data_IF_639231447252
#
_entry.id   IF_639231447252
#
_cell.length_a   1.000
_cell.length_b   1.000
_cell.length_c   1.000
_cell.angle_alpha   90.00
_cell.angle_beta   90.00
_cell.angle_gamma   90.00
#
_symmetry.space_group_name_H-M   'P 1'
#
loop_
_entity.id
_entity.type
_entity.pdbx_description
1 polymer ?
#
# COMPACT_ATOMS: atom_id res chain seq x y z
N UNK A 1 11.71 13.06 8.91
CA UNK A 1 11.47 13.08 7.61
C UNK A 1 12.51 14.29 7.23
N UNK A 2 12.91 15.93 7.83
CA UNK A 2 13.69 17.09 6.65
C UNK A 2 15.30 16.87 6.21
N UNK A 3 15.68 16.01 7.72
CA UNK A 3 17.09 15.34 7.63
C UNK A 3 17.65 14.30 6.95
N UNK A 4 16.38 13.51 6.69
CA UNK A 4 16.54 12.61 5.75
C UNK A 4 16.64 12.84 3.94
N UNK A 5 15.53 13.96 4.05
CA UNK A 5 15.53 14.36 2.68
C UNK A 5 16.86 15.39 2.03
N UNK A 6 17.70 15.86 2.71
CA UNK A 6 18.72 16.66 2.72
C UNK A 6 19.62 15.56 1.79
N UNK A 7 19.45 14.51 1.99
CA UNK A 7 20.55 13.34 1.03
C UNK A 7 19.89 12.95 -0.82
N UNK A 8 20.62 13.09 -1.42
CA UNK A 8 20.08 12.81 -2.55
C UNK A 8 20.08 11.88 -3.27
N UNK A 9 18.87 10.65 -3.83
CA UNK A 9 19.29 10.03 -4.29
C UNK A 9 18.43 8.33 -2.88
N UNK A 10 18.10 9.47 -1.77
CA UNK A 10 17.44 8.30 -0.37
C UNK A 10 16.87 7.10 -1.33
N UNK A 11 16.85 6.35 -1.02
CA UNK A 11 16.29 4.67 -0.72
C UNK A 11 15.69 4.54 0.58
N UNK A 12 14.15 4.58 1.06
CA UNK A 12 13.30 4.03 1.74
C UNK A 12 13.12 2.58 1.54
N UNK A 13 13.38 1.45 2.15
CA UNK A 13 12.77 0.11 2.10
C UNK A 13 11.98 -0.74 3.48
N UNK A 14 10.56 -0.62 3.54
CA UNK A 14 10.10 -0.96 4.70
C UNK A 14 8.67 -2.69 4.08
N UNK A 15 8.38 -2.60 5.36
CA UNK A 15 7.50 -3.69 5.48
C UNK A 15 6.02 -3.21 5.74
N UNK A 16 4.82 -3.55 5.44
CA UNK A 16 3.63 -3.30 5.99
C UNK A 16 2.53 -4.47 6.15
N UNK A 17 1.68 -4.43 6.80
CA UNK A 17 0.61 -5.67 7.43
C UNK A 17 -0.55 -5.73 5.93
N UNK A 18 -1.26 -4.06 5.41
CA UNK A 18 -1.99 -4.04 4.52
C UNK A 18 -1.76 -2.95 3.48
N UNK A 19 -2.29 -2.60 2.52
CA UNK A 19 -2.12 -1.60 1.59
C UNK A 19 -3.60 -1.21 1.08
N UNK A 20 -4.77 -0.65 1.09
CA UNK A 20 -5.69 -0.39 0.86
C UNK A 20 -6.00 0.52 -0.84
N UNK A 21 -6.96 0.04 -1.29
CA UNK A 21 -6.94 0.67 -2.60
C UNK A 21 -7.09 1.83 -3.18
N UNK A 22 -7.19 3.05 -1.49
CA UNK A 22 -6.27 4.27 -1.47
C UNK A 22 -5.16 4.23 -1.60
N UNK A 23 -4.31 3.59 -1.72
CA UNK A 23 -3.00 3.30 -1.06
C UNK A 23 -3.00 3.99 0.46
N UNK A 24 -3.84 3.63 1.23
CA UNK A 24 -3.21 3.83 2.37
C UNK A 24 -2.50 2.76 3.32
N UNK A 25 -1.34 2.42 4.24
CA UNK A 25 -0.59 1.52 4.74
C UNK A 25 -0.68 1.21 6.19
N UNK A 26 -1.27 0.62 6.46
CA UNK A 26 -0.81 -0.19 7.50
C UNK A 26 -0.20 -1.12 8.08
N UNK A 27 0.85 -1.11 8.96
CA UNK A 27 2.21 -1.74 9.41
C UNK A 27 2.41 -2.04 10.86
N UNK A 28 1.08 -1.78 11.78
CA UNK A 28 1.48 -2.13 13.25
C UNK A 28 -0.13 -2.48 13.67
N UNK A 29 -0.60 -2.66 13.11
CA UNK A 29 -2.11 -3.26 13.50
C UNK A 29 -2.97 -3.45 12.34
N UNK A 30 -4.10 -4.91 12.76
CA UNK A 30 -5.22 -5.37 11.83
C UNK A 30 -6.39 -5.17 12.84
N UNK A 31 -6.98 -3.84 12.01
CA UNK A 31 -8.46 -3.37 13.24
C UNK A 31 -7.42 -3.01 14.36
N UNK A 32 -8.16 -3.13 15.53
CA UNK A 32 -8.09 -2.99 16.74
C UNK A 32 -6.79 -4.03 17.56
N UNK A 33 -6.42 -5.07 16.45
CA UNK A 33 -5.24 -5.54 17.67
C UNK A 33 -4.00 -5.32 17.05
N UNK A 34 -2.92 -4.61 18.11
CA UNK A 34 -1.75 -3.78 17.72
C UNK A 34 -0.87 -5.27 17.56
N UNK A 35 -0.02 -5.19 16.06
CA UNK A 35 1.02 -6.64 16.08
C UNK A 35 2.52 -6.02 16.16
N UNK A 36 2.76 -4.70 16.08
CA UNK A 36 3.74 -3.99 16.11
C UNK A 36 3.71 -2.71 16.60
N UNK A 37 4.63 -1.68 16.11
CA UNK A 37 4.90 -0.10 16.01
C UNK A 37 5.37 0.53 15.01
N UNK A 38 4.75 1.72 14.90
CA UNK A 38 5.59 2.13 13.38
C UNK A 38 7.14 2.38 13.61
N UNK A 39 7.46 2.48 14.58
CA UNK A 39 9.27 3.34 14.84
C UNK A 39 9.37 3.93 13.57
N UNK A 40 10.51 3.74 13.15
CA UNK A 40 10.88 5.32 11.99
C UNK A 40 10.15 5.33 10.75
N UNK A 41 9.08 4.38 10.46
CA UNK A 41 8.86 3.60 8.98
C UNK A 41 8.12 4.98 8.07
N UNK A 42 7.45 5.69 8.97
CA UNK A 42 6.52 7.27 8.29
C UNK A 42 7.86 8.90 8.34
N UNK A 43 8.67 8.74 9.09
CA UNK A 43 10.16 9.18 9.11
C UNK A 43 10.83 8.93 7.92
N UNK A 44 11.17 8.05 7.53
CA UNK A 44 12.10 7.41 5.99
C UNK A 44 10.97 7.44 5.13
N UNK A 45 9.92 6.73 4.99
CA UNK A 45 9.04 7.22 3.74
C UNK A 45 8.58 8.41 3.28
N UNK A 46 8.63 9.44 4.11
CA UNK A 46 8.43 10.28 3.71
C UNK A 46 9.82 11.65 3.86
N UNK A 47 11.16 11.12 4.22
CA UNK A 47 12.56 11.99 4.11
C UNK A 47 12.85 11.01 2.41
N UNK A 48 12.58 9.98 2.11
CA UNK A 48 12.62 9.21 0.94
C UNK A 48 12.04 9.83 -0.39
N UNK A 49 10.61 9.99 -0.14
CA UNK A 49 9.70 10.59 -1.22
C UNK A 49 10.19 12.09 -1.03
N UNK A 50 10.42 12.94 -0.34
CA UNK A 50 11.12 14.71 0.06
C UNK A 50 12.75 14.42 -1.10
N UNK A 51 13.36 13.48 -0.91
CA UNK A 51 14.63 13.26 -1.60
C UNK A 51 14.36 13.63 -2.39
N UNK A 52 15.78 14.59 -3.66
CA UNK A 52 16.11 14.34 -4.89
C UNK A 52 16.36 13.19 -5.01
N UNK A 53 15.58 13.23 -6.14
CA UNK A 53 15.91 11.38 -6.64
C UNK A 53 15.05 10.43 -5.98
N UNK A 54 14.99 10.82 -4.76
CA UNK A 54 14.69 9.62 -3.76
C UNK A 54 13.54 9.15 -4.07
N UNK A 55 13.19 7.14 -3.23
CA UNK A 55 12.38 6.13 -3.70
C UNK A 55 12.12 5.59 -2.15
N UNK A 56 10.53 5.95 -2.00
CA UNK A 56 10.17 4.72 -0.91
C UNK A 56 9.61 3.66 -1.33
N UNK A 57 9.81 2.79 -1.02
CA UNK A 57 8.95 0.93 -1.35
C UNK A 57 8.33 0.61 0.09
N UNK A 58 7.07 0.44 -0.03
CA UNK A 58 6.50 -0.29 1.00
C UNK A 58 6.32 -2.22 0.53
N UNK A 59 7.23 -3.20 0.99
CA UNK A 59 6.86 -4.26 0.61
C UNK A 59 6.11 -4.89 1.09
N UNK A 60 4.57 -5.96 0.41
CA UNK A 60 4.43 -7.22 1.37
C UNK A 60 4.51 -8.19 0.29
N UNK A 61 3.99 -8.94 0.79
CA UNK A 61 3.94 -10.28 0.24
C UNK A 61 2.14 -10.02 -0.22
N UNK A 62 1.19 -10.21 -1.80
CA UNK A 62 0.31 -9.93 -1.79
C UNK A 62 -0.48 -10.71 -1.28
N UNK A 63 -0.37 -11.85 -1.17
CA UNK A 63 -1.21 -12.54 -0.22
C UNK A 63 -0.84 -13.70 1.30
N UNK A 64 -1.86 -14.06 1.78
CA UNK A 64 -1.60 -15.35 3.31
C UNK A 64 -2.37 -16.33 3.11
N UNK A 65 -2.19 -16.91 3.83
CA UNK A 65 -3.02 -18.21 4.29
C UNK A 65 -3.24 -17.85 5.72
N UNK A 66 -5.26 -17.55 6.00
CA UNK A 66 -5.30 -17.69 7.51
C UNK A 66 -5.48 -18.28 8.50
N UNK A 67 -6.07 -18.98 9.28
CA UNK A 67 -5.52 -19.98 10.52
C UNK A 67 -6.68 -21.41 9.73
N UNK A 68 -7.40 -21.38 8.83
CA UNK A 68 -8.58 -22.11 8.15
C UNK A 68 -7.77 -22.28 7.27
N UNK A 69 -7.12 -22.21 6.63
CA UNK A 69 -6.19 -22.42 5.39
C UNK A 69 -6.81 -21.56 3.69
N UNK A 70 -7.50 -20.46 4.01
CA UNK A 70 -8.13 -19.63 2.79
C UNK A 70 -6.83 -18.81 2.51
N UNK A 71 -6.84 -18.50 1.15
CA UNK A 71 -6.19 -17.34 0.95
C UNK A 71 -6.31 -16.08 0.77
N UNK A 72 -5.79 -15.14 1.49
CA UNK A 72 -6.40 -13.57 2.00
C UNK A 72 -5.41 -12.75 1.52
N UNK A 73 -5.60 -11.63 0.74
CA UNK A 73 -5.16 -10.53 0.08
C UNK A 73 -4.01 -9.83 1.48
N UNK A 74 -3.12 -9.22 1.31
CA UNK A 74 -2.88 -7.75 2.00
C UNK A 74 -3.22 -6.32 1.28
N UNK A 75 -3.40 -6.61 0.16
CA UNK A 75 -4.33 -5.44 -0.82
C UNK A 75 -5.60 -5.98 -0.45
N UNK A 76 -6.54 -4.75 0.17
CA UNK A 76 -7.65 -5.13 0.82
C UNK A 76 -8.41 -3.93 0.07
N UNK A 77 -9.63 -3.87 0.09
CA UNK A 77 -10.46 -2.96 -0.48
C UNK A 77 -10.51 -1.60 0.62
N UNK A 78 -10.46 -1.59 1.89
CA UNK A 78 -10.68 -1.19 2.94
C UNK A 78 -9.71 -1.49 4.06
N UNK A 79 -9.38 -0.31 4.63
CA UNK A 79 -8.54 -0.79 6.48
C UNK A 79 -9.48 -1.67 6.94
N UNK A 80 -8.97 -2.54 7.92
CA UNK A 80 -10.03 -3.31 8.64
C UNK A 80 -10.77 -1.85 9.71
N UNK A 81 -11.87 -1.83 10.40
CA UNK A 81 -12.11 -0.61 11.23
C UNK A 81 -11.30 -0.85 12.29
N UNK A 82 -10.93 0.11 12.61
CA UNK A 82 -9.73 0.34 13.49
C UNK A 82 -8.62 0.28 13.77
N UNK A 83 -8.06 -0.30 12.10
CA UNK A 83 -6.29 -0.12 11.68
C UNK A 83 -6.11 1.14 11.92
N UNK A 84 -4.73 1.28 12.29
CA UNK A 84 -3.83 2.29 12.22
C UNK A 84 -3.20 2.23 11.32
N UNK A 85 -3.62 3.82 10.19
CA UNK A 85 -2.56 4.01 9.20
C UNK A 85 -1.26 4.04 9.77
N UNK A 86 -0.53 3.76 9.20
CA UNK A 86 0.84 4.30 9.38
C UNK A 86 1.77 5.13 8.77
N UNK A 87 1.14 4.96 7.00
CA UNK A 87 1.61 5.79 6.09
C UNK A 87 0.33 5.94 5.18
N UNK A 88 0.16 7.67 5.51
CA UNK A 88 -1.04 7.73 4.82
C UNK A 88 -0.85 7.69 3.47
N UNK A 89 -2.22 7.88 2.92
CA UNK A 89 -2.23 7.88 1.14
C UNK A 89 -1.71 9.15 0.08
N UNK A 90 -1.37 10.17 0.94
CA UNK A 90 -0.63 11.13 0.33
C UNK A 90 0.89 11.12 0.39
N UNK A 91 1.48 10.03 1.32
CA UNK A 91 3.07 9.63 0.93
C UNK A 91 3.40 8.51 1.01
N UNK A 92 2.00 7.66 0.34
CA UNK A 92 2.76 6.41 -0.23
C UNK A 92 3.34 6.81 -1.57
N UNK A 93 4.10 6.24 -2.13
CA UNK A 93 5.10 6.28 -3.32
C UNK A 93 5.03 4.87 -3.99
N UNK A 94 5.99 3.88 -4.33
CA UNK A 94 6.24 2.71 -4.49
C UNK A 94 5.29 1.75 -3.35
N UNK A 95 4.43 0.45 -3.97
CA UNK A 95 4.30 -0.35 -3.10
C UNK A 95 4.22 -2.01 -3.82
N UNK A 96 5.16 -2.87 -3.21
CA UNK A 96 5.81 -4.01 -4.00
C UNK A 96 5.32 -4.81 -3.67
N UNK A 97 5.05 -5.91 -4.10
CA UNK A 97 4.61 -7.52 -4.04
C UNK A 97 5.23 -8.07 -5.02
N UNK A 98 5.62 -9.48 -4.73
CA UNK A 98 5.92 -10.58 -6.06
C UNK A 98 5.45 -10.21 -7.50
N UNK A 99 4.34 -9.62 -7.33
CA UNK A 99 4.17 -9.73 -8.91
C UNK A 99 4.34 -8.50 -9.22
N UNK A 100 4.99 -7.15 -9.03
CA UNK A 100 5.20 -6.32 -9.47
C UNK A 100 5.39 -4.66 -8.34
N UNK A 101 5.47 -3.50 -9.39
CA UNK A 101 5.27 -2.19 -8.04
C UNK A 101 4.45 -1.76 -8.64
N UNK A 102 3.74 -0.73 -7.78
CA UNK A 102 2.27 0.11 -7.96
C UNK A 102 3.09 1.46 -7.65
N UNK A 103 3.52 2.81 -8.57
CA UNK A 103 3.87 3.56 -7.97
C UNK A 103 2.50 4.61 -8.25
N UNK A 104 2.44 5.18 -6.49
CA UNK A 104 0.65 5.71 -6.98
C UNK A 104 1.02 7.35 -6.55
N UNK A 105 2.66 7.88 -6.74
CA UNK A 105 2.71 9.00 -6.69
C UNK A 105 2.00 9.79 -7.73
N UNK A 106 1.25 10.68 -7.39
CA UNK A 106 0.66 11.62 -8.93
C UNK A 106 -0.61 11.06 -8.88
N UNK A 107 -1.39 9.93 -8.95
CA UNK A 107 -2.06 8.98 -9.38
C UNK A 107 -3.53 9.41 -8.55
N UNK A 108 -4.44 9.38 -9.45
CA UNK A 108 -5.95 9.74 -9.04
C UNK A 108 -6.29 8.24 -8.38
N UNK A 109 -7.42 8.59 -7.83
CA UNK A 109 -7.92 7.07 -6.78
C UNK A 109 -8.35 6.12 -7.26
N UNK A 110 -8.90 5.96 -8.94
CA UNK A 110 -8.98 5.20 -9.72
C UNK A 110 -7.91 4.37 -10.24
N UNK A 111 -6.72 5.15 -10.44
CA UNK A 111 -5.75 4.53 -11.02
C UNK A 111 -4.40 4.18 -9.69
N UNK A 112 -4.76 4.14 -8.85
CA UNK A 112 -4.47 3.54 -7.62
C UNK A 112 -4.70 2.27 -7.28
N UNK A 113 -6.21 2.18 -6.94
CA UNK A 113 -6.87 0.79 -7.27
C UNK A 113 -6.92 -0.20 -8.28
N UNK A 114 -6.50 0.81 -9.84
CA UNK A 114 -5.98 -0.11 -10.89
C UNK A 114 -4.24 -0.64 -10.53
N UNK A 115 -3.51 0.57 -10.33
CA UNK A 115 -2.16 -0.28 -10.23
C UNK A 115 -1.90 -1.11 -8.90
N UNK A 116 -2.62 -1.13 -7.76
CA UNK A 116 -2.22 -2.25 -6.75
C UNK A 116 -3.16 -3.19 -7.12
N UNK A 117 -4.66 -3.34 -7.85
CA UNK A 117 -5.18 -4.55 -8.29
C UNK A 117 -3.80 -5.40 -9.05
N UNK A 118 -3.29 -4.71 -9.83
CA UNK A 118 -2.34 -5.08 -11.26
C UNK A 118 -1.22 -5.75 -10.34
N UNK A 119 -1.12 -5.69 -8.89
CA UNK A 119 0.36 -5.93 -7.77
C UNK A 119 -0.33 -6.91 -7.16
N UNK A 120 -1.46 -6.99 -7.22
CA UNK A 120 -2.73 -8.18 -5.87
C UNK A 120 -2.39 -9.78 -6.65
N UNK A 121 -2.39 -10.74 -5.57
CA UNK A 121 -2.23 -11.90 -6.05
C UNK A 121 -3.34 -12.12 -7.34
N UNK A 122 -2.89 -12.99 -8.19
CA UNK A 122 -4.09 -13.41 -9.41
C UNK A 122 -5.43 -14.17 -9.24
N UNK A 123 -5.59 -14.45 -8.42
CA UNK A 123 -6.98 -15.38 -7.62
C UNK A 123 -7.91 -14.34 -7.20
N UNK A 124 -7.06 -13.32 -6.94
CA UNK A 124 -7.75 -12.20 -6.19
C UNK A 124 -8.19 -10.76 -6.32
N UNK A 125 -7.88 -10.65 -7.73
CA UNK A 125 -8.17 -9.44 -8.67
C UNK A 125 -9.29 -8.91 -9.08
N UNK A 126 -10.06 -10.26 -9.22
CA UNK A 126 -11.53 -9.98 -9.48
C UNK A 126 -12.64 -9.98 -8.49
N UNK A 127 -12.44 -10.41 -7.84
CA UNK A 127 -12.85 -10.03 -6.01
C UNK A 127 -12.09 -7.96 -5.95
N UNK A 128 -11.32 -7.67 -5.74
CA UNK A 128 -10.74 -6.34 -5.36
C UNK A 128 -11.79 -5.71 -6.49
N UNK A 129 -11.50 -5.80 -8.08
CA UNK A 129 -11.83 -5.21 -8.85
C UNK A 129 -13.13 -5.05 -8.52
N UNK A 130 -14.10 -6.31 -8.24
CA UNK A 130 -15.63 -5.75 -7.86
C UNK A 130 -16.32 -4.78 -6.58
N UNK A 131 -14.97 -4.78 -5.36
CA UNK A 131 -15.23 -4.26 -4.45
C UNK A 131 -14.75 -2.93 -4.91
N UNK A 132 -13.97 -2.17 -5.50
CA UNK A 132 -13.91 -1.04 -6.30
C UNK A 132 -14.91 -0.26 -6.74
N UNK A 133 -15.25 -1.84 -7.70
CA UNK A 133 -16.66 -0.68 -8.70
C UNK A 133 -17.73 -1.07 -7.67
N UNK A 134 -17.91 -1.68 -6.13
CA UNK A 134 -18.91 -0.93 -5.15
C UNK A 134 -18.74 0.29 -4.45
N UNK A 135 -17.30 0.35 -4.37
CA UNK A 135 -16.95 2.15 -3.79
C UNK A 135 -17.11 2.71 -4.69
N UNK A 136 -17.35 2.68 -6.27
CA UNK A 136 -17.09 3.44 -6.82
C UNK A 136 -15.98 4.54 -7.37
N UNK A 137 -14.90 3.40 -6.97
CA UNK A 137 -13.90 3.67 -6.89
C UNK A 137 -12.84 2.96 -7.77
N UNK A 138 -13.77 2.10 -9.17
CA UNK A 138 -13.19 1.52 -10.77
C UNK A 138 -14.13 2.10 -11.53
N UNK A 139 -12.43 2.52 -12.83
CA UNK A 139 -13.02 3.42 -13.77
C UNK A 139 -12.77 2.40 -14.89
N UNK A 140 -13.50 0.99 -15.77
CA UNK A 140 -13.10 0.73 -16.95
C UNK A 140 -12.97 2.26 -17.75
N UNK A 141 -11.18 1.54 -17.96
CA UNK A 141 -10.57 2.03 -19.43
C UNK A 141 -11.93 2.13 -20.98
N UNK A 142 -12.62 2.74 -20.94
CA UNK A 142 -12.55 2.80 -22.83
C UNK A 142 -11.31 3.23 -23.63
N UNK A 143 -11.06 1.67 -23.81
CA UNK A 143 -9.92 1.77 -24.97
C UNK A 143 -10.93 1.25 -26.40
#
# INVERSE_FOLDING_TARGET
SRLIAQNPNTVSINACLEVDLYGQISSESIGTRQISGTGGQLDFASGAYLSEGGMSFICCNSSYQDKDGNLRSRIVPTMQPGSIVTVPRSLAHCVVTEYGIADLAGLSTWQRAEALINIAHPQLRDELVAEAQRMNIWRRRHT
#
